data_IF_627533342944
#
_entry.id   IF_627533342944
#
_cell.length_a   1.000
_cell.length_b   1.000
_cell.length_c   1.000
_cell.angle_alpha   90.00
_cell.angle_beta   90.00
_cell.angle_gamma   90.00
#
_symmetry.space_group_name_H-M   'P 1'
#
loop_
_entity.id
_entity.type
_entity.pdbx_description
1 polymer ?
#
# COMPACT_ATOMS: atom_id res chain seq x y z
N UNK A 1 -9.90 42.34 -3.53
CA UNK A 1 -9.05 42.31 -3.21
C UNK A 1 -8.84 40.42 -3.42
N UNK A 2 -7.89 41.05 -4.69
CA UNK A 2 -7.64 39.40 -5.58
C UNK A 2 -6.84 38.43 -4.32
N UNK A 3 -7.18 37.12 -5.15
CA UNK A 3 -5.62 36.17 -5.69
C UNK A 3 -5.90 35.03 -6.15
N UNK A 4 -6.57 35.32 -7.52
CA UNK A 4 -6.15 34.69 -8.20
C UNK A 4 -5.26 33.34 -8.68
N UNK A 5 -5.17 31.99 -8.57
CA UNK A 5 -4.01 31.12 -8.34
C UNK A 5 -4.75 30.48 -9.81
N UNK A 6 -4.66 31.06 -11.32
CA UNK A 6 -4.07 30.28 -12.70
C UNK A 6 -2.72 29.87 -12.32
N UNK A 7 -2.73 28.43 -13.08
CA UNK A 7 -1.85 28.61 -13.67
C UNK A 7 -1.20 26.73 -12.68
N UNK A 8 -1.36 25.56 -13.40
CA UNK A 8 -0.75 24.57 -14.23
C UNK A 8 -1.49 23.38 -14.72
N UNK A 9 -1.44 23.82 -15.98
CA UNK A 9 -1.81 22.34 -17.11
C UNK A 9 -0.49 22.96 -17.98
N UNK A 10 -0.07 21.86 -18.24
CA UNK A 10 -0.32 21.03 -19.74
C UNK A 10 0.66 19.27 -19.10
N UNK A 11 -0.51 18.11 -19.80
CA UNK A 11 0.06 17.39 -19.82
C UNK A 11 -0.95 16.28 -20.11
N UNK A 12 -1.67 15.85 -21.09
CA UNK A 12 -2.22 14.67 -21.78
C UNK A 12 -1.43 13.72 -21.24
N UNK A 13 -1.72 13.02 -20.15
CA UNK A 13 -1.47 11.66 -19.77
C UNK A 13 -2.19 10.60 -19.14
N UNK A 14 -2.72 10.20 -19.99
CA UNK A 14 -3.88 9.14 -19.28
C UNK A 14 -4.36 9.12 -17.72
N UNK A 15 -5.49 9.97 -17.26
CA UNK A 15 -6.27 9.98 -16.43
C UNK A 15 -6.27 8.58 -15.66
N UNK A 16 -5.47 8.69 -14.48
CA UNK A 16 -5.45 7.14 -13.66
C UNK A 16 -6.62 6.90 -13.45
N UNK A 17 -7.06 5.52 -13.80
CA UNK A 17 -8.48 5.46 -13.07
C UNK A 17 -8.56 5.51 -11.59
N UNK A 18 -9.97 5.93 -11.44
CA UNK A 18 -10.52 6.47 -10.53
C UNK A 18 -10.84 5.26 -9.21
N UNK A 19 -10.14 5.46 -8.87
CA UNK A 19 -9.74 4.06 -7.26
C UNK A 19 -9.54 5.52 -6.57
N UNK A 20 -10.49 5.26 -5.38
CA UNK A 20 -10.60 5.62 -4.41
C UNK A 20 -9.60 5.42 -3.64
N UNK A 21 -8.44 6.01 -3.83
CA UNK A 21 -6.81 6.30 -2.63
C UNK A 21 -7.07 7.44 -1.82
N UNK A 22 -6.18 6.92 -0.75
CA UNK A 22 -5.77 7.55 0.42
C UNK A 22 -4.63 6.90 1.32
N UNK A 23 -4.81 7.63 2.64
CA UNK A 23 -4.10 7.37 3.68
C UNK A 23 -5.08 6.47 4.71
N UNK A 24 -4.89 5.60 5.26
CA UNK A 24 -5.25 4.90 6.32
C UNK A 24 -4.00 4.25 7.67
N UNK A 25 -4.22 4.43 9.01
CA UNK A 25 -3.78 4.32 10.10
C UNK A 25 -4.09 2.47 9.96
N UNK A 26 -2.93 1.76 10.52
CA UNK A 26 -2.58 0.28 10.76
C UNK A 26 -1.49 0.14 11.08
N UNK A 27 -2.35 -0.37 12.77
CA UNK A 27 -1.45 -0.54 13.58
C UNK A 27 -1.06 1.13 14.09
N UNK A 28 -1.26 2.33 13.89
CA UNK A 28 -1.01 3.55 13.94
C UNK A 28 -0.30 4.47 12.92
N UNK A 29 0.81 3.61 12.17
CA UNK A 29 1.59 3.77 10.86
C UNK A 29 0.27 4.46 9.37
N UNK A 30 0.29 5.60 8.92
CA UNK A 30 -0.17 5.79 7.75
C UNK A 30 0.12 4.77 6.67
N UNK A 31 -0.41 4.25 6.15
CA UNK A 31 -0.53 3.40 4.58
C UNK A 31 -1.12 3.60 4.12
N UNK A 32 -0.49 4.23 2.58
CA UNK A 32 -1.46 4.43 1.50
C UNK A 32 -2.19 3.38 1.05
N UNK A 33 -3.24 3.71 0.57
CA UNK A 33 -4.18 2.20 0.38
C UNK A 33 -5.21 2.97 -0.63
N UNK A 34 -5.20 1.88 -1.74
CA UNK A 34 -6.45 1.85 -2.68
C UNK A 34 -7.92 0.94 -2.67
N UNK A 35 -8.95 1.59 -2.84
CA UNK A 35 -10.31 0.67 -2.78
C UNK A 35 -10.22 -0.15 -4.67
N UNK A 36 -10.25 -1.44 -4.75
CA UNK A 36 -10.19 -2.08 -5.96
C UNK A 36 -11.61 -2.67 -5.91
N UNK A 37 -12.28 -2.78 -6.56
CA UNK A 37 -13.83 -3.96 -6.72
C UNK A 37 -14.16 -3.80 -4.93
N UNK A 38 -14.59 -2.96 -4.27
CA UNK A 38 -15.24 -2.26 -2.95
C UNK A 38 -13.93 -3.16 -1.98
N UNK A 39 -12.93 -3.87 -2.33
CA UNK A 39 -11.70 -3.66 -1.61
C UNK A 39 -10.90 -3.08 -0.81
N UNK A 40 -10.35 -2.55 0.63
CA UNK A 40 -9.37 -1.63 0.19
C UNK A 40 -7.81 -2.92 0.60
N UNK A 41 -7.36 -2.16 -0.23
CA UNK A 41 -5.85 -2.96 -0.86
C UNK A 41 -4.68 -1.87 -0.31
N UNK A 42 -4.02 -2.45 0.09
CA UNK A 42 -2.74 -1.77 0.34
C UNK A 42 -1.23 -2.37 -0.21
N UNK A 43 -0.16 -1.51 -0.42
CA UNK A 43 0.85 -2.04 -1.49
C UNK A 43 1.68 -2.62 0.34
N UNK A 44 1.81 -3.64 -0.46
CA UNK A 44 2.78 -5.29 0.32
C UNK A 44 4.53 -4.19 0.30
N UNK A 45 4.40 -3.84 -0.50
CA UNK A 45 5.93 -3.26 -0.09
C UNK A 45 5.94 -2.22 0.83
N UNK A 46 4.76 -1.31 0.80
CA UNK A 46 5.22 -0.11 2.05
C UNK A 46 4.79 -0.74 3.05
N UNK A 47 3.64 -1.77 3.13
CA UNK A 47 3.87 -3.01 4.37
C UNK A 47 4.61 -3.55 5.14
N UNK A 48 5.46 -4.00 4.24
CA UNK A 48 6.13 -5.00 4.48
C UNK A 48 8.39 -4.02 5.33
N UNK A 49 8.10 -2.80 4.41
CA UNK A 49 9.07 -1.91 5.18
C UNK A 49 8.80 -1.04 6.33
N UNK A 50 7.21 -0.59 6.52
CA UNK A 50 6.61 0.11 7.24
C UNK A 50 6.09 -0.87 8.48
N UNK A 51 5.56 -1.61 8.59
CA UNK A 51 5.14 -2.44 9.25
C UNK A 51 6.25 -3.57 9.89
N UNK A 52 6.74 -4.43 9.00
CA UNK A 52 7.73 -5.60 9.19
C UNK A 52 9.05 -5.31 9.37
N UNK A 53 9.61 -3.85 9.44
CA UNK A 53 11.10 -3.59 9.04
C UNK A 53 12.19 -4.32 9.26
N UNK A 54 11.40 -4.87 10.91
CA UNK A 54 12.70 -5.33 12.16
C UNK A 54 12.06 -7.17 11.21
N UNK A 55 11.46 -7.31 10.85
CA UNK A 55 11.34 -9.18 10.80
C UNK A 55 11.91 -9.34 9.51
N UNK A 56 12.27 -10.18 9.18
CA UNK A 56 13.48 -10.66 7.75
C UNK A 56 12.30 -10.85 7.09
N UNK A 57 11.92 -10.58 5.65
CA UNK A 57 11.32 -10.77 4.72
C UNK A 57 10.73 -12.17 4.28
N UNK A 58 11.38 -13.26 4.53
CA UNK A 58 11.15 -14.94 4.45
C UNK A 58 10.37 -14.96 5.74
N UNK A 59 10.68 -14.96 6.90
CA UNK A 59 9.54 -15.18 7.62
C UNK A 59 8.00 -14.34 7.40
N UNK A 60 8.36 -13.04 7.42
CA UNK A 60 6.81 -12.80 6.21
C UNK A 60 5.99 -13.27 5.54
N UNK A 61 7.03 -13.89 4.92
CA UNK A 61 6.19 -14.91 3.53
C UNK A 61 5.63 -16.15 4.05
N UNK A 62 6.81 -16.90 4.95
CA UNK A 62 6.42 -17.72 5.22
C UNK A 62 4.79 -17.64 6.02
N UNK A 63 4.60 -16.59 6.97
CA UNK A 63 3.85 -16.61 7.98
C UNK A 63 2.43 -16.33 6.32
N UNK A 64 2.34 -15.60 5.43
CA UNK A 64 1.68 -15.40 4.50
C UNK A 64 1.05 -16.45 3.67
N UNK A 65 1.71 -17.68 3.75
CA UNK A 65 1.83 -18.93 2.76
C UNK A 65 0.78 -19.92 4.04
N UNK A 66 1.52 -19.89 5.72
CA UNK A 66 0.32 -20.42 6.64
C UNK A 66 -0.80 -19.94 6.46
N UNK A 67 -0.54 -18.47 6.49
CA UNK A 67 -2.63 -17.86 7.15
C UNK A 67 -3.20 -18.48 5.70
N UNK A 68 -2.82 -18.27 4.70
CA UNK A 68 -2.72 -18.93 2.85
C UNK A 68 -3.69 -17.10 2.51
N UNK A 69 -2.81 -16.25 2.90
CA UNK A 69 -3.18 -14.75 2.24
C UNK A 69 -2.07 -14.80 0.86
N UNK A 70 -3.23 -14.45 0.15
CA UNK A 70 -2.49 -14.18 -1.37
C UNK A 70 -2.47 -12.43 -1.74
N UNK A 71 -1.25 -11.92 -2.29
CA UNK A 71 -1.02 -10.89 -2.89
C UNK A 71 -1.01 -11.02 -4.11
N UNK A 72 -2.20 -9.90 -4.50
CA UNK A 72 -2.05 -9.20 -6.06
C UNK A 72 -1.15 -8.61 -7.06
N UNK A 73 -0.62 -9.03 -7.77
CA UNK A 73 0.42 -8.16 -8.36
C UNK A 73 -0.43 -6.57 -9.00
N UNK A 74 0.08 -5.56 -9.04
CA UNK A 74 -0.69 -4.42 -9.52
C UNK A 74 -1.11 -4.13 -10.61
N UNK A 75 -1.63 -3.33 -11.19
CA UNK A 75 -1.94 -3.45 -12.21
C UNK A 75 -0.98 -1.92 -12.50
N UNK A 76 -0.19 -1.59 -14.18
CA UNK A 76 0.38 -0.60 -13.98
C UNK A 76 -0.44 0.70 -13.56
N UNK A 77 -1.93 1.05 -13.67
CA UNK A 77 -2.86 2.19 -13.32
C UNK A 77 -2.67 2.23 -11.79
N UNK A 78 -2.82 1.08 -10.80
CA UNK A 78 -2.98 0.88 -9.70
C UNK A 78 -1.44 1.63 -9.04
N UNK A 79 -0.23 1.20 -9.34
CA UNK A 79 0.94 1.32 -9.44
C UNK A 79 1.30 3.04 -9.48
N UNK A 80 0.83 3.39 -10.40
CA UNK A 80 0.60 5.09 -10.84
C UNK A 80 -0.13 5.82 -9.66
N UNK A 81 -0.94 5.26 -8.81
CA UNK A 81 -1.85 5.85 -8.03
C UNK A 81 -0.95 5.97 -6.76
N UNK A 82 -0.30 4.58 -6.55
CA UNK A 82 -0.09 4.45 -5.52
C UNK A 82 1.68 5.08 -5.27
N UNK A 83 2.29 5.22 -5.77
CA UNK A 83 3.28 6.23 -6.94
C UNK A 83 3.10 7.77 -5.92
N UNK A 84 1.67 8.52 -6.57
CA UNK A 84 1.08 9.82 -6.11
C UNK A 84 1.11 9.63 -4.66
N UNK A 85 0.61 8.55 -4.16
CA UNK A 85 0.89 8.76 -2.72
C UNK A 85 1.52 8.43 -1.71
N UNK A 86 2.86 8.84 -2.46
CA UNK A 86 4.29 8.17 -1.89
C UNK A 86 4.41 6.59 -0.78
N UNK A 87 3.50 5.85 -1.28
CA UNK A 87 3.39 4.31 -0.70
C UNK A 87 4.29 3.77 -1.08
N UNK A 88 4.54 4.09 -2.49
CA UNK A 88 5.86 3.04 -2.93
C UNK A 88 6.48 3.44 -3.46
N UNK A 89 8.53 3.33 -3.80
CA UNK A 89 9.25 4.62 -4.62
C UNK A 89 9.14 4.60 -5.60
N UNK A 90 9.35 5.89 -6.26
CA UNK A 90 8.63 5.95 -7.62
C UNK A 90 9.44 5.39 -8.88
N UNK A 91 10.52 4.76 -8.43
CA UNK A 91 11.42 3.79 -8.87
C UNK A 91 11.36 2.19 -9.21
N UNK A 92 9.80 1.95 -8.25
CA UNK A 92 9.54 0.92 -8.27
C UNK A 92 8.59 0.57 -9.51
N UNK A 93 9.26 -0.46 -9.97
CA UNK A 93 8.76 -1.50 -11.43
C UNK A 93 7.96 -2.49 -11.15
N UNK A 94 7.76 -3.08 -9.86
CA UNK A 94 7.14 -3.42 -9.58
C UNK A 94 6.39 -3.77 -7.87
N UNK A 95 4.91 -4.06 -7.67
CA UNK A 95 4.40 -3.81 -6.23
C UNK A 95 3.24 -5.10 -6.60
N UNK A 96 3.12 -5.41 -5.64
CA UNK A 96 1.82 -6.25 -4.89
C UNK A 96 0.80 -5.63 -3.85
N UNK A 97 0.10 -5.98 -4.09
CA UNK A 97 -1.34 -5.65 -3.20
C UNK A 97 -1.48 -6.68 -1.95
N UNK A 98 -1.99 -6.36 -0.84
CA UNK A 98 -2.53 -7.13 0.22
C UNK A 98 -3.72 -6.76 0.61
N UNK A 99 -4.87 -7.41 0.56
CA UNK A 99 -5.99 -6.76 1.50
C UNK A 99 -6.06 -6.38 2.94
N UNK A 100 -6.90 -5.57 3.53
CA UNK A 100 -7.39 -5.03 4.51
C UNK A 100 -7.19 -6.50 5.45
N UNK A 101 -7.84 -7.43 5.18
CA UNK A 101 -8.32 -8.23 5.99
C UNK A 101 -7.10 -9.08 6.32
N UNK A 102 -6.22 -9.12 5.57
CA UNK A 102 -5.37 -9.78 5.16
C UNK A 102 -4.10 -9.63 6.21
N UNK A 103 -3.92 -8.45 5.83
CA UNK A 103 -3.04 -7.13 6.48
C UNK A 103 -2.89 -7.31 7.68
N UNK A 104 -4.08 -7.16 8.31
CA UNK A 104 -4.65 -7.47 9.58
C UNK A 104 -4.38 -9.09 10.29
N UNK A 105 -4.79 -9.90 9.43
CA UNK A 105 -4.56 -11.47 9.88
C UNK A 105 -3.06 -11.45 10.24
N UNK A 106 -2.23 -11.30 9.29
CA UNK A 106 -0.43 -11.10 9.07
C UNK A 106 -0.02 -10.04 10.03
N UNK A 107 -0.65 -9.29 10.61
CA UNK A 107 -0.09 -8.07 11.75
C UNK A 107 -0.69 -8.63 13.22
N UNK A 108 -1.52 -9.62 13.34
CA UNK A 108 -1.91 -9.85 14.47
C UNK A 108 -1.15 -11.44 14.48
N UNK A 109 -0.84 -12.28 13.65
CA UNK A 109 0.18 -13.39 13.41
C UNK A 109 1.74 -12.91 13.80
N UNK A 110 2.25 -11.92 13.47
CA UNK A 110 3.68 -11.55 13.57
C UNK A 110 3.62 -10.71 14.56
N UNK A 111 2.33 -10.27 15.35
CA UNK A 111 3.06 -9.63 16.74
C UNK A 111 3.27 -10.29 17.76
N UNK A 112 3.46 -11.46 17.76
CA UNK A 112 4.10 -12.79 18.77
C UNK A 112 5.53 -12.58 18.17
N UNK A 113 5.96 -12.10 17.03
CA UNK A 113 7.40 -11.82 16.51
C UNK A 113 8.44 -10.60 16.60
N UNK A 114 6.90 -9.14 16.67
CA UNK A 114 7.98 -8.24 17.20
C UNK A 114 8.28 -8.17 18.57
N UNK A 115 9.31 -7.16 19.24
CA UNK A 115 9.78 -7.23 20.15
C UNK A 115 8.78 -6.96 21.24
N UNK A 116 8.00 -7.71 22.26
CA UNK A 116 7.06 -6.87 23.16
C UNK A 116 7.75 -5.58 23.75
N UNK A 117 6.29 -4.74 23.83
CA UNK A 117 6.98 -3.40 24.82
C UNK A 117 7.11 -3.99 25.68
#
# INVERSE_FOLDING_TARGET
MSLACEGLSPGNYNSPPDFQAGHQRIRGIPLGYLHIDGTQMFALAQVLSALFKDIPRAAVSRKMEMLQIRSRRCALPELRTLKALRSVPGRAVRCSLISRADLEALCSSCHSLGPGR
#
